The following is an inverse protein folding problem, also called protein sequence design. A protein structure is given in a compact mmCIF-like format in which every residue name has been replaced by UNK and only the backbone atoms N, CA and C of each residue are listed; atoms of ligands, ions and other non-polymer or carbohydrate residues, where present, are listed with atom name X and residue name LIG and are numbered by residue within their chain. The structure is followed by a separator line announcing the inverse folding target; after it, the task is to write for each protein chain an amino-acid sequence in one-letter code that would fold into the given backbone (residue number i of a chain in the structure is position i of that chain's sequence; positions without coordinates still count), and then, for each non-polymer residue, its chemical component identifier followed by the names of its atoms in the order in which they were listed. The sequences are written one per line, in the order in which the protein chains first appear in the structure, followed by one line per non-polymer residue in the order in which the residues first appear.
data_IF_108025130913
#
_entry.id   IF_108025130913
#
_cell.length_a   1.000
_cell.length_b   1.000
_cell.length_c   1.000
_cell.angle_alpha   90.00
_cell.angle_beta   90.00
_cell.angle_gamma   90.00
#
_symmetry.space_group_name_H-M   'P 1'
#
loop_
_entity.id
_entity.type
_entity.pdbx_description
1 polymer ?
#
# COMPACT_ATOMS: atom_id res chain seq x y z
N UNK A 1 -48.73 -2.45 -14.85
CA UNK A 1 -48.41 -3.17 -14.35
C UNK A 1 -46.79 -2.76 -13.18
N UNK A 2 -46.92 -2.39 -12.68
CA UNK A 2 -45.32 -2.11 -11.28
C UNK A 2 -44.95 -3.67 -10.22
N UNK A 3 -43.66 -3.22 -10.66
CA UNK A 3 -42.64 -4.28 -9.68
C UNK A 3 -41.39 -4.38 -10.61
N UNK A 4 -40.56 -3.96 -10.04
CA UNK A 4 -39.99 -2.65 -9.48
C UNK A 4 -38.60 -2.70 -10.20
N UNK A 5 -37.97 -1.70 -10.37
CA UNK A 5 -36.47 -1.24 -10.26
C UNK A 5 -35.69 -1.20 -9.05
N UNK A 6 -35.42 -2.71 -8.91
CA UNK A 6 -34.29 -2.71 -7.56
C UNK A 6 -33.52 -4.22 -8.27
N UNK A 7 -32.73 -3.66 -8.95
CA UNK A 7 -31.77 -4.84 -9.26
C UNK A 7 -30.49 -3.47 -9.17
N UNK A 8 -29.72 -3.79 -8.35
CA UNK A 8 -28.19 -3.18 -8.02
C UNK A 8 -28.46 -1.38 -8.67
N UNK A 9 -28.16 -0.76 -7.31
CA UNK A 9 -27.36 0.50 -7.33
C UNK A 9 -26.22 -0.76 -6.92
N UNK A 10 -25.58 -1.69 -8.10
CA UNK A 10 -23.99 -0.94 -7.67
C UNK A 10 -23.75 0.38 -7.99
N UNK A 11 -23.67 0.87 -6.61
CA UNK A 11 -23.02 1.75 -6.66
C UNK A 11 -21.97 1.63 -6.24
N UNK A 12 -20.85 1.97 -7.36
CA UNK A 12 -19.70 1.61 -7.71
C UNK A 12 -19.19 2.54 -7.01
N UNK A 13 -18.38 2.23 -5.68
CA UNK A 13 -17.64 3.12 -4.53
C UNK A 13 -16.24 3.29 -5.16
N UNK A 14 -16.46 4.08 -5.99
CA UNK A 14 -14.89 4.30 -6.72
C UNK A 14 -14.15 5.46 -5.89
N UNK A 15 -14.03 4.79 -5.27
CA UNK A 15 -12.82 5.66 -4.05
C UNK A 15 -11.93 6.26 -4.65
N UNK A 16 -12.23 7.90 -4.54
CA UNK A 16 -11.16 8.73 -5.19
C UNK A 16 -9.96 9.00 -5.40
N UNK A 17 -8.98 8.32 -6.20
CA UNK A 17 -7.61 8.04 -6.36
C UNK A 17 -7.11 9.22 -5.49
N UNK A 18 -7.21 10.04 -4.76
CA UNK A 18 -6.84 10.76 -3.64
C UNK A 18 -7.12 10.18 -2.31
N UNK A 19 -7.97 9.61 -2.35
CA UNK A 19 -8.43 8.47 -1.13
C UNK A 19 -7.43 7.09 -1.41
N UNK A 20 -7.34 6.85 -2.25
CA UNK A 20 -5.81 5.84 -2.62
C UNK A 20 -4.69 6.26 -2.03
N UNK A 21 -4.08 7.76 -2.50
CA UNK A 21 -2.83 8.50 -2.21
C UNK A 21 -2.68 8.37 -0.25
N UNK A 22 -3.97 8.34 -0.62
CA UNK A 22 -4.32 9.27 1.33
C UNK A 22 -3.71 7.77 2.11
N UNK A 23 -4.57 6.64 1.67
CA UNK A 23 -4.40 5.52 2.66
C UNK A 23 -2.71 4.88 2.29
N UNK A 24 -2.43 5.34 1.18
CA UNK A 24 -0.87 4.33 0.91
C UNK A 24 -0.01 5.28 1.86
N UNK A 25 0.28 6.84 1.55
CA UNK A 25 0.99 7.59 2.91
C UNK A 25 0.40 7.49 4.09
N UNK A 26 -0.69 6.58 4.62
CA UNK A 26 -1.17 6.72 5.90
C UNK A 26 -0.15 5.12 6.46
N UNK A 27 -0.11 4.26 5.47
CA UNK A 27 0.53 3.02 5.22
C UNK A 27 1.62 3.25 5.75
N UNK A 28 2.51 3.67 4.53
CA UNK A 28 4.06 4.15 5.12
C UNK A 28 4.24 5.12 6.40
N UNK A 29 3.34 5.72 6.72
CA UNK A 29 3.19 6.24 8.40
C UNK A 29 2.88 5.52 9.61
N UNK A 30 2.31 4.58 9.19
CA UNK A 30 2.03 3.27 10.23
C UNK A 30 3.39 2.60 10.14
N UNK A 31 3.47 2.08 9.47
CA UNK A 31 4.85 1.59 9.01
C UNK A 31 6.26 1.99 9.77
N UNK A 32 6.48 3.84 9.74
CA UNK A 32 7.78 4.25 10.12
C UNK A 32 7.12 3.93 11.44
N UNK A 33 5.74 4.52 12.01
CA UNK A 33 5.83 4.20 13.44
C UNK A 33 6.02 2.92 14.30
N UNK A 34 5.70 1.96 13.83
CA UNK A 34 6.35 0.77 14.31
C UNK A 34 7.64 0.10 13.98
N UNK A 35 8.26 0.88 13.24
CA UNK A 35 9.72 0.15 12.97
C UNK A 35 10.41 1.53 14.02
N UNK A 36 9.72 2.86 14.30
CA UNK A 36 10.15 3.86 15.50
C UNK A 36 10.10 3.17 16.50
N UNK A 37 8.48 2.21 17.19
CA UNK A 37 8.48 1.77 18.28
C UNK A 37 9.05 0.62 18.43
N UNK A 38 9.34 0.00 18.18
CA UNK A 38 9.63 -1.61 17.67
C UNK A 38 10.86 -1.94 17.43
N UNK A 39 12.36 -1.02 16.98
CA UNK A 39 13.27 -1.07 16.77
C UNK A 39 14.18 0.25 17.58
N UNK A 40 13.97 -0.17 18.28
CA UNK A 40 14.86 1.35 19.61
C UNK A 40 16.35 1.11 19.51
N UNK A 41 17.09 0.07 18.91
CA UNK A 41 17.98 0.54 18.06
C UNK A 41 18.33 1.93 17.57
N UNK A 42 17.15 2.20 16.92
CA UNK A 42 17.63 3.31 16.27
C UNK A 42 17.69 4.50 17.12
N UNK A 43 17.17 4.89 18.38
CA UNK A 43 17.15 5.43 19.31
C UNK A 43 16.27 6.45 19.21
N UNK A 44 16.05 7.39 20.58
CA UNK A 44 15.61 8.80 20.78
C UNK A 44 15.56 9.60 20.15
N UNK A 45 16.98 9.93 18.88
CA UNK A 45 17.24 10.61 17.89
C UNK A 45 18.07 9.91 17.20
N UNK A 46 17.09 9.04 16.25
CA UNK A 46 17.93 8.34 15.31
C UNK A 46 18.22 9.36 13.61
N UNK A 47 19.57 8.95 13.33
CA UNK A 47 19.88 9.60 12.37
C UNK A 47 18.94 8.97 11.23
N UNK A 48 18.90 9.80 10.23
CA UNK A 48 17.41 9.59 9.59
C UNK A 48 17.53 8.82 7.95
N UNK A 49 19.24 8.66 8.46
CA UNK A 49 19.37 7.17 6.90
C UNK A 49 18.67 6.18 7.27
N UNK A 50 18.02 5.93 8.88
CA UNK A 50 17.20 4.61 9.09
C UNK A 50 15.44 4.75 8.24
N UNK A 51 15.16 5.67 7.46
CA UNK A 51 14.37 6.21 6.56
C UNK A 51 14.14 5.85 4.82
N UNK A 52 15.92 5.72 4.64
CA UNK A 52 15.96 5.62 3.57
C UNK A 52 15.65 3.65 2.93
N UNK A 53 15.63 2.49 4.20
CA UNK A 53 14.82 1.28 3.79
C UNK A 53 13.50 1.52 3.00
N UNK A 54 12.59 1.96 4.02
CA UNK A 54 11.34 2.06 4.03
C UNK A 54 10.77 2.86 2.44
N UNK A 55 11.59 4.01 2.84
CA UNK A 55 10.82 4.98 1.63
C UNK A 55 11.79 4.37 0.05
N UNK A 56 12.90 3.95 0.11
CA UNK A 56 13.14 3.20 -1.14
C UNK A 56 12.25 1.94 -1.45
N UNK A 57 12.20 1.35 -0.23
CA UNK A 57 11.19 0.57 -1.15
C UNK A 57 9.48 0.50 -1.22
N UNK A 58 9.17 1.43 -0.45
CA UNK A 58 7.97 2.62 -0.79
C UNK A 58 7.95 3.31 -2.69
N UNK A 59 8.93 3.92 -2.64
CA UNK A 59 9.29 4.54 -4.06
C UNK A 59 9.41 3.42 -5.20
N UNK A 60 10.01 2.22 -4.97
CA UNK A 60 10.37 1.25 -6.18
C UNK A 60 9.24 0.28 -6.16
N UNK A 61 8.48 0.46 -5.06
CA UNK A 61 7.07 -0.55 -4.53
C UNK A 61 6.09 0.43 -5.70
N UNK A 62 5.93 1.70 -5.48
CA UNK A 62 5.04 2.46 -6.45
C UNK A 62 5.44 2.33 -7.66
N UNK A 63 6.65 2.30 -8.44
CA UNK A 63 7.03 2.41 -9.75
C UNK A 63 6.34 0.67 -10.34
N UNK A 64 6.72 -0.10 -9.61
CA UNK A 64 6.43 -1.91 -9.48
C UNK A 64 5.00 -1.67 -10.01
N UNK A 65 4.52 -1.11 -8.70
CA UNK A 65 2.71 -1.35 -9.51
C UNK A 65 2.40 -0.34 -9.95
N UNK A 66 2.84 0.50 -10.58
CA UNK A 66 2.31 1.11 -12.04
C UNK A 66 2.93 0.26 -12.77
N UNK A 67 3.79 -0.38 -13.22
CA UNK A 67 4.34 -1.22 -14.32
C UNK A 67 3.34 -2.39 -14.64
N UNK A 68 3.21 -2.83 -13.42
CA UNK A 68 2.39 -4.33 -12.96
C UNK A 68 0.83 -3.98 -13.02
N UNK A 69 0.52 -2.98 -13.15
CA UNK A 69 -1.19 -2.85 -12.69
C UNK A 69 -1.61 -3.66 -13.93
N UNK A 70 -1.42 -3.83 -15.17
CA UNK A 70 -2.41 -4.96 -15.95
C UNK A 70 -2.63 -6.56 -15.11
N UNK A 71 -1.58 -6.60 -14.64
CA UNK A 71 -1.39 -8.32 -13.78
C UNK A 71 -2.20 -8.30 -12.41
N UNK A 72 -2.39 -6.98 -11.81
CA UNK A 72 -2.77 -6.87 -10.61
C UNK A 72 -4.22 -6.28 -10.94
N UNK A 73 -4.73 -5.93 -11.90
CA UNK A 73 -6.62 -6.17 -11.95
C UNK A 73 -7.12 -6.97 -11.95
N UNK A 74 -6.87 -8.24 -11.50
CA UNK A 74 -7.08 -9.49 -11.20
C UNK A 74 -7.67 -10.07 -9.47
N UNK A 75 -6.82 -8.87 -9.05
CA UNK A 75 -7.19 -9.13 -7.52
C UNK A 75 -8.39 -7.80 -7.10
N UNK A 76 -9.14 -8.50 -5.95
CA UNK A 76 -9.66 -7.38 -5.72
C UNK A 76 -9.39 -6.39 -5.02
N UNK A 77 -9.31 -5.26 -4.61
CA UNK A 77 -8.39 -4.00 -4.75
C UNK A 77 -8.13 -4.36 -2.73
N UNK A 78 -9.92 -4.70 -1.86
CA UNK A 78 -9.84 -5.11 -0.77
C UNK A 78 -8.68 -6.50 -0.03
N UNK A 79 -8.01 -7.44 -1.56
CA UNK A 79 -7.55 -8.17 -1.16
C UNK A 79 -6.11 -7.86 -1.40
N UNK A 80 -5.79 -6.85 -1.88
CA UNK A 80 -4.73 -6.19 -2.48
C UNK A 80 -4.12 -5.81 -0.90
N UNK A 81 -5.14 -4.74 -0.19
CA UNK A 81 -4.97 -4.44 1.00
C UNK A 81 -4.29 -5.08 2.03
N UNK A 82 -5.17 -6.37 2.05
CA UNK A 82 -4.86 -6.88 3.06
C UNK A 82 -3.63 -7.42 2.90
N UNK A 83 -2.78 -8.21 1.64
CA UNK A 83 -1.89 -9.00 1.52
C UNK A 83 -0.76 -8.17 2.13
N UNK A 84 -0.71 -7.00 1.58
CA UNK A 84 -0.05 -5.76 1.99
C UNK A 84 -0.10 -5.23 3.47
N UNK A 85 -0.84 -5.33 4.27
CA UNK A 85 -1.27 -5.28 5.82
C UNK A 85 -0.35 -6.30 6.40
N UNK A 86 -0.86 -8.03 5.91
CA UNK A 86 -0.40 -9.26 6.39
C UNK A 86 1.46 -8.89 6.12
N UNK A 87 1.90 -8.53 5.34
CA UNK A 87 3.27 -8.29 4.87
C UNK A 87 4.35 -7.55 5.96
N UNK A 88 3.10 -6.07 6.33
CA UNK A 88 3.95 -5.50 7.29
C UNK A 88 3.79 -5.56 8.14
N UNK A 89 2.47 -6.52 8.58
CA UNK A 89 2.57 -7.03 10.22
C UNK A 89 3.62 -8.00 10.41
N UNK A 90 4.52 -8.95 9.22
CA UNK A 90 4.79 -9.88 9.54
C UNK A 90 6.56 -9.74 9.59
N UNK A 91 6.38 -8.72 8.51
CA UNK A 91 7.69 -7.82 8.34
C UNK A 91 8.57 -7.68 10.20
N UNK A 92 8.85 -7.51 11.14
CA UNK A 92 9.28 -7.55 12.47
C UNK A 92 9.54 -8.93 12.74
N UNK A 93 8.40 -9.92 12.45
CA UNK A 93 8.43 -11.06 12.99
C UNK A 93 9.27 -12.31 12.16
N UNK A 94 9.37 -11.84 10.87
CA UNK A 94 10.20 -12.50 9.60
C UNK A 94 11.73 -11.64 9.56
N UNK A 95 12.03 -10.50 9.65
CA UNK A 95 12.93 -9.94 10.08
C UNK A 95 13.96 -9.65 10.87
N UNK A 96 13.55 -10.41 11.97
CA UNK A 96 14.09 -9.80 13.24
C UNK A 96 16.08 -9.73 13.03
N UNK A 97 16.42 -10.70 12.34
CA UNK A 97 18.01 -10.32 12.55
C UNK A 97 18.73 -9.29 10.89
N UNK A 98 17.38 -8.82 10.36
CA UNK A 98 17.36 -7.76 9.32
C UNK A 98 16.35 -6.25 9.12
N UNK A 99 16.08 -6.05 9.98
CA UNK A 99 15.11 -5.06 10.33
C UNK A 99 15.13 -3.92 9.53
N UNK A 100 16.41 -3.51 8.87
CA UNK A 100 16.10 -2.57 7.67
C UNK A 100 15.62 -3.41 6.35
N UNK A 101 15.42 -4.63 6.26
CA UNK A 101 15.52 -5.59 4.74
C UNK A 101 14.00 -5.75 4.93
N UNK A 102 13.54 -5.73 6.25
CA UNK A 102 12.10 -6.03 6.97
C UNK A 102 11.68 -4.63 6.37
N UNK A 103 11.73 -3.45 6.90
CA UNK A 103 11.18 -2.12 6.38
C UNK A 103 11.30 -2.15 4.93
N UNK A 104 11.99 -2.35 3.94
CA UNK A 104 12.57 -2.14 2.75
C UNK A 104 11.18 -3.13 1.90
N UNK A 105 11.15 -4.45 2.48
CA UNK A 105 9.80 -5.25 1.48
C UNK A 105 8.76 -4.78 1.94
N UNK A 106 8.65 -4.67 3.51
CA UNK A 106 6.96 -4.02 3.82
C UNK A 106 6.46 -2.69 2.59
N UNK A 107 7.55 -1.90 3.22
CA UNK A 107 7.03 -0.54 2.40
C UNK A 107 7.23 -0.64 0.44
N UNK A 108 7.86 -1.87 0.58
CA UNK A 108 7.75 -2.24 -1.28
C UNK A 108 6.16 -2.90 -1.22
N UNK A 109 5.88 -3.59 -0.25
CA UNK A 109 4.41 -4.57 -0.96
C UNK A 109 3.32 -3.07 -1.26
N UNK A 110 3.68 -1.98 0.56
CA UNK A 110 2.61 -1.15 0.31
C UNK A 110 2.48 -0.61 -1.02
N UNK A 111 3.59 0.08 -1.70
CA UNK A 111 4.02 1.03 -2.80
C UNK A 111 3.53 0.18 -3.96
N UNK A 112 3.55 -1.20 -4.20
CA UNK A 112 3.24 -1.78 -5.15
C UNK A 112 1.63 -2.06 -5.30
N UNK A 113 0.92 -2.15 -4.10
CA UNK A 113 -0.71 -2.44 -4.11
C UNK A 113 -1.23 -1.00 -4.19
N UNK A 114 -0.50 0.13 -3.42
CA UNK A 114 -1.24 1.60 -3.75
C UNK A 114 -0.90 1.88 -5.75
N UNK A 115 0.48 1.92 -5.70
CA UNK A 115 0.72 2.15 -7.03
C UNK A 115 -0.05 1.64 -7.97
N UNK A 116 -0.44 0.67 -8.02
CA UNK A 116 -1.18 -0.79 -9.16
C UNK A 116 -2.64 0.00 -9.05
N UNK A 117 -3.71 0.01 -7.81
CA UNK A 117 -4.81 0.61 -7.53
C UNK A 117 -4.86 2.03 -8.18
N UNK A 118 -3.82 3.25 -7.94
CA UNK A 118 -4.14 4.42 -8.08
C UNK A 118 -3.93 5.01 -9.54
N UNK A 119 -2.89 3.71 -9.87
CA UNK A 119 -2.89 4.05 -11.80
C UNK A 119 -3.77 3.38 -12.38
N UNK A 120 -4.49 2.37 -11.63
CA UNK A 120 -6.35 1.71 -12.34
C UNK A 120 -7.16 2.67 -12.53
N UNK A 121 -7.16 3.60 -11.33
CA UNK A 121 -8.42 4.62 -10.93
C UNK A 121 -8.23 5.63 -11.67
N UNK A 122 -6.75 6.38 -11.98
CA UNK A 122 -6.30 7.12 -13.17
C UNK A 122 -6.39 6.63 -15.02
N UNK A 123 -6.47 5.41 -14.62
CA UNK A 123 -6.95 5.10 -15.90
C UNK A 123 -8.45 4.94 -16.74
N UNK A 124 -8.93 4.10 -15.70
CA UNK A 124 -10.54 4.49 -16.00
C UNK A 124 -11.51 5.77 -15.76
N UNK A 125 -10.75 6.99 -15.21
CA UNK A 125 -11.12 8.04 -14.76
C UNK A 125 -10.86 8.80 -16.49
N UNK A 126 -9.72 8.87 -16.97
CA UNK A 126 -9.20 8.98 -18.23
C UNK A 126 -9.53 8.55 -19.29
N UNK A 127 -10.74 7.47 -19.18
CA UNK A 127 -11.43 6.85 -20.74
C UNK A 127 -12.73 7.38 -20.69
N UNK A 128 -13.11 8.42 -19.75
CA UNK A 128 -14.77 8.85 -20.11
C UNK A 128 -14.85 10.18 -19.81
#
# INVERSE_FOLDING_TARGET
MSTSPTERRDDDFTFPTAAWVAIDVTALGVLILLLWIFQPEKGLLPEPSWLIDPLAGWLLGNVLGFAAYKTFLKLPPAGMAAICLVLVALSPVIFLKYPAMGAFFSALAIGIGAGSIIHRTLIERGTH
#
